data_IF_511359353406
#
_entry.id   IF_511359353406
#
_cell.length_a   1.000
_cell.length_b   1.000
_cell.length_c   1.000
_cell.angle_alpha   90.00
_cell.angle_beta   90.00
_cell.angle_gamma   90.00
#
_symmetry.space_group_name_H-M   'P 1'
#
loop_
_entity.id
_entity.type
_entity.pdbx_description
1 polymer ?
#
# COMPACT_ATOMS: atom_id res chain seq x y z
N UNK A 1 1.22 2.55 24.10
CA UNK A 1 0.59 3.16 23.32
C UNK A 1 0.55 2.31 21.61
N UNK A 2 -0.51 2.55 21.28
CA UNK A 2 -0.37 2.25 19.83
C UNK A 2 0.45 3.01 18.95
N UNK A 3 1.03 1.74 18.52
CA UNK A 3 2.37 2.06 17.15
C UNK A 3 1.52 1.74 16.05
N UNK A 4 2.32 2.68 14.74
CA UNK A 4 2.02 2.45 13.37
C UNK A 4 3.15 1.69 13.30
N UNK A 5 2.82 0.28 12.66
CA UNK A 5 2.87 -0.71 11.72
C UNK A 5 3.38 -0.61 10.77
N UNK A 6 2.62 -0.12 9.82
CA UNK A 6 2.75 0.12 7.93
C UNK A 6 1.67 1.31 7.64
N UNK A 7 2.33 2.34 6.55
CA UNK A 7 1.80 2.79 6.06
C UNK A 7 1.95 4.22 6.60
N UNK A 8 1.32 5.22 6.47
CA UNK A 8 0.08 5.71 5.93
C UNK A 8 0.34 5.51 4.22
N UNK A 9 -1.05 5.15 3.35
CA UNK A 9 -0.77 4.96 2.00
C UNK A 9 -2.02 6.29 2.10
N UNK A 10 -2.09 6.78 1.30
CA UNK A 10 -3.02 7.80 0.70
C UNK A 10 -3.62 6.86 -0.38
N UNK A 11 -4.75 6.54 -0.31
CA UNK A 11 -5.55 5.57 -1.08
C UNK A 11 -6.42 6.19 -2.25
N UNK A 12 -6.94 6.80 -1.85
CA UNK A 12 -8.48 7.64 -2.69
C UNK A 12 -8.31 9.51 -2.51
N UNK A 13 -8.51 9.89 -3.01
CA UNK A 13 -8.72 11.18 -3.39
C UNK A 13 -9.97 11.25 -4.68
N UNK A 14 -10.91 12.44 -4.04
CA UNK A 14 -11.97 11.99 -4.47
C UNK A 14 -11.89 13.49 -5.84
N UNK A 15 -11.97 13.14 -7.64
CA UNK A 15 -11.54 13.76 -8.21
C UNK A 15 -12.79 14.55 -8.90
N UNK A 16 -13.74 14.16 -8.45
CA UNK A 16 -15.11 14.61 -8.98
C UNK A 16 -15.45 15.86 -8.05
N UNK A 17 -15.40 15.97 -6.58
CA UNK A 17 -15.56 17.17 -6.33
C UNK A 17 -14.36 18.06 -5.45
N UNK A 18 -13.32 16.97 -5.41
CA UNK A 18 -12.18 17.45 -4.60
C UNK A 18 -12.46 17.76 -3.16
N UNK A 19 -13.19 17.35 -2.68
CA UNK A 19 -13.74 17.34 -1.01
C UNK A 19 -13.32 15.86 0.26
N UNK A 20 -12.81 14.87 -0.44
CA UNK A 20 -12.62 13.82 0.53
C UNK A 20 -11.31 13.15 0.09
N UNK A 21 -11.12 12.27 0.47
CA UNK A 21 -10.01 11.36 0.36
C UNK A 21 -9.52 9.97 1.44
N UNK A 22 -9.24 9.27 1.16
CA UNK A 22 -8.77 7.60 1.95
C UNK A 22 -7.26 7.56 2.94
N UNK A 23 -7.38 7.15 3.89
CA UNK A 23 -6.30 7.03 4.53
C UNK A 23 -5.84 6.09 4.78
N UNK A 24 -5.14 4.46 4.21
CA UNK A 24 -5.47 3.44 5.36
C UNK A 24 -3.63 3.42 6.12
N UNK A 25 -3.89 2.33 7.19
CA UNK A 25 -2.80 2.16 7.99
C UNK A 25 -2.85 1.11 8.77
N UNK A 26 -2.17 0.56 9.33
CA UNK A 26 -2.05 -0.41 10.37
C UNK A 26 -1.13 -0.30 11.49
N UNK A 27 -1.53 -0.97 12.32
CA UNK A 27 -1.24 -0.24 13.69
C UNK A 27 -0.73 -1.63 14.62
N UNK A 28 -0.21 -1.38 15.36
CA UNK A 28 0.40 -2.63 16.03
C UNK A 28 -0.74 -3.47 17.62
N UNK A 29 -1.48 -3.17 17.68
CA UNK A 29 -2.96 -3.47 18.40
C UNK A 29 -4.47 -2.38 18.06
N UNK A 30 -5.24 -2.89 18.74
CA UNK A 30 -6.67 -2.36 18.66
C UNK A 30 -6.60 -0.50 18.92
N UNK A 31 -6.80 0.52 18.06
CA UNK A 31 -6.96 1.54 17.84
C UNK A 31 -8.23 2.59 17.78
N UNK A 32 -8.01 3.60 17.93
CA UNK A 32 -8.71 4.51 16.99
C UNK A 32 -7.73 5.31 16.33
N UNK A 33 -7.66 5.50 15.00
CA UNK A 33 -6.91 5.82 13.76
C UNK A 33 -7.44 7.61 13.69
N UNK A 34 -6.81 8.84 13.55
CA UNK A 34 -7.12 9.62 13.29
C UNK A 34 -6.40 10.33 11.76
N UNK A 35 -6.80 10.94 11.25
CA UNK A 35 -6.21 11.92 10.22
C UNK A 35 -6.30 13.33 10.30
N UNK A 36 -5.48 14.65 11.01
CA UNK A 36 -5.79 15.83 11.36
C UNK A 36 -5.35 16.38 10.07
N UNK A 37 -6.07 17.54 8.87
CA UNK A 37 -5.12 18.17 7.90
C UNK A 37 -4.68 19.37 8.72
N UNK A 38 -4.12 20.12 8.06
CA UNK A 38 -3.46 22.03 8.88
C UNK A 38 -4.46 22.48 8.27
N UNK A 39 -5.94 22.69 7.51
CA UNK A 39 -6.71 23.75 7.29
C UNK A 39 -8.19 22.95 7.64
N UNK A 40 -7.85 22.31 8.89
CA UNK A 40 -9.30 21.35 9.63
C UNK A 40 -9.72 20.29 9.05
N UNK A 41 -9.62 20.13 7.94
CA UNK A 41 -10.03 18.51 7.54
C UNK A 41 -9.71 17.61 7.98
N UNK A 42 -10.04 16.30 8.03
CA UNK A 42 -9.71 15.01 8.58
C UNK A 42 -10.87 13.91 8.86
N UNK A 43 -10.43 12.91 10.04
CA UNK A 43 -11.35 12.05 10.04
C UNK A 43 -11.03 10.52 10.70
N UNK A 44 -11.67 10.00 11.36
CA UNK A 44 -11.26 9.42 12.69
C UNK A 44 -12.27 7.90 12.06
N UNK A 45 -11.53 6.85 12.25
CA UNK A 45 -11.72 5.35 11.74
C UNK A 45 -10.98 4.18 12.84
N UNK A 46 -12.12 3.28 13.53
CA UNK A 46 -11.40 2.34 14.94
C UNK A 46 -10.54 1.17 13.74
N UNK A 47 -9.86 0.47 14.22
CA UNK A 47 -9.21 -0.48 13.51
C UNK A 47 -9.74 -1.69 13.84
N UNK A 48 -10.04 -2.31 12.35
CA UNK A 48 -10.67 -3.72 12.72
C UNK A 48 -9.61 -4.90 12.46
N UNK A 49 -9.81 -6.37 13.07
CA UNK A 49 -8.56 -7.30 13.09
C UNK A 49 -8.71 -8.19 11.80
N UNK A 50 -7.26 -8.71 11.02
CA UNK A 50 -7.93 -9.86 10.41
C UNK A 50 -6.27 -10.65 10.77
N UNK A 51 -6.50 -11.97 10.94
CA UNK A 51 -5.52 -12.64 11.37
C UNK A 51 -4.30 -12.11 12.63
N UNK A 52 -5.04 -11.04 13.49
CA UNK A 52 -4.18 -10.44 14.60
C UNK A 52 -3.36 -9.27 14.23
N UNK A 53 -3.55 -8.91 13.38
CA UNK A 53 -3.35 -7.53 12.56
C UNK A 53 -4.30 -6.45 12.12
N UNK A 54 -4.42 -5.17 12.62
CA UNK A 54 -4.99 -4.49 13.31
C UNK A 54 -5.25 -3.13 11.76
N UNK A 55 -5.82 -3.26 11.49
CA UNK A 55 -6.21 -2.36 10.22
C UNK A 55 -6.99 -0.91 10.17
N UNK A 56 -6.80 0.65 9.63
CA UNK A 56 -7.85 1.14 9.00
C UNK A 56 -7.68 2.02 8.04
N UNK A 57 -8.92 2.23 7.33
CA UNK A 57 -8.75 2.97 6.54
C UNK A 57 -10.03 4.25 6.64
N UNK A 58 -9.48 5.11 7.20
CA UNK A 58 -9.91 6.72 7.98
C UNK A 58 -10.30 7.24 6.57
N UNK A 59 -11.45 7.65 5.84
CA UNK A 59 -12.20 8.90 5.20
C UNK A 59 -11.69 10.46 5.83
N UNK A 60 -11.12 10.96 5.08
CA UNK A 60 -10.96 12.28 5.42
C UNK A 60 -11.87 13.13 4.65
N UNK A 61 -12.54 14.38 5.34
CA UNK A 61 -13.81 14.85 4.66
C UNK A 61 -13.25 16.13 5.14
N UNK A 62 -14.21 17.44 4.57
CA UNK A 62 -13.94 18.81 4.60
C UNK A 62 -12.76 19.82 3.79
N UNK A 63 -11.69 18.52 2.60
CA UNK A 63 -10.95 19.19 1.73
C UNK A 63 -11.39 20.06 0.91
N UNK A 64 -10.31 21.49 0.88
CA UNK A 64 -10.80 22.47 0.21
C UNK A 64 -10.27 21.96 -1.28
N UNK A 65 -11.31 21.93 -2.41
CA UNK A 65 -10.91 22.06 -3.78
C UNK A 65 -9.46 22.80 -4.31
N UNK A 66 -8.95 22.16 -5.35
CA UNK A 66 -7.61 22.73 -5.81
C UNK A 66 -6.61 22.93 -4.53
N UNK A 67 -6.69 22.61 -3.52
CA UNK A 67 -5.78 22.77 -2.41
C UNK A 67 -4.73 21.80 -2.31
N UNK A 68 -3.42 21.93 -2.11
CA UNK A 68 -2.78 20.72 -1.27
C UNK A 68 -2.83 21.40 0.62
N UNK A 69 -2.75 20.06 1.45
CA UNK A 69 -2.75 20.31 3.00
C UNK A 69 -2.01 19.29 3.50
N UNK A 70 -1.06 19.94 4.06
CA UNK A 70 -0.79 18.64 4.86
C UNK A 70 -0.97 18.28 6.07
N UNK A 71 -0.90 16.68 6.55
CA UNK A 71 -1.65 16.01 6.86
C UNK A 71 -0.74 15.33 8.44
N UNK A 72 -1.29 14.64 9.36
CA UNK A 72 -1.00 13.81 10.44
C UNK A 72 -1.65 12.96 10.77
N UNK A 73 -0.94 11.50 11.00
CA UNK A 73 -1.78 10.85 11.67
C UNK A 73 -1.50 10.22 12.74
N UNK A 74 -2.65 10.33 13.54
CA UNK A 74 -2.62 10.10 15.17
C UNK A 74 -3.29 8.42 15.55
N UNK A 75 -2.74 7.53 16.31
CA UNK A 75 -3.42 6.42 17.01
C UNK A 75 -3.50 6.79 18.75
N UNK A 76 -4.98 6.34 18.54
CA UNK A 76 -5.38 7.49 19.97
C UNK A 76 -5.00 8.30 20.72
N UNK A 77 -5.16 9.70 19.84
CA UNK A 77 -4.72 10.40 20.11
C UNK A 77 -2.76 11.18 19.75
N UNK A 78 -1.98 10.38 19.73
CA UNK A 78 -0.77 10.28 19.70
C UNK A 78 0.04 10.62 18.68
N UNK A 79 0.47 11.22 17.85
CA UNK A 79 1.26 11.23 16.13
C UNK A 79 2.40 10.23 16.35
N UNK A 80 1.72 9.33 15.42
CA UNK A 80 2.41 8.46 14.80
C UNK A 80 3.15 8.62 13.14
N UNK A 81 2.39 9.70 12.77
CA UNK A 81 2.92 10.16 11.24
C UNK A 81 2.65 11.47 11.29
N UNK A 82 3.75 12.78 10.77
CA UNK A 82 4.89 11.89 10.01
C UNK A 82 5.71 11.49 11.12
N UNK A 83 7.03 10.62 11.14
CA UNK A 83 8.08 9.83 12.16
C UNK A 83 8.73 11.43 12.48
N UNK A 84 9.09 11.38 14.04
CA UNK A 84 9.89 12.54 14.30
C UNK A 84 11.37 12.82 13.86
N UNK A 85 11.66 12.31 13.02
CA UNK A 85 12.82 12.57 12.46
C UNK A 85 12.68 12.47 11.04
N UNK A 86 11.33 12.96 10.17
CA UNK A 86 11.50 12.27 8.66
C UNK A 86 12.75 13.31 8.00
N UNK A 87 13.22 12.85 6.78
CA UNK A 87 14.20 13.71 6.65
C UNK A 87 13.07 14.19 5.03
N UNK A 88 11.82 13.58 5.06
CA UNK A 88 11.11 13.95 3.73
C UNK A 88 9.95 15.28 4.27
N UNK A 89 9.68 16.11 3.25
CA UNK A 89 9.09 16.80 3.47
C UNK A 89 7.24 16.58 4.15
N UNK A 90 6.75 17.56 4.38
CA UNK A 90 5.11 16.66 4.88
C UNK A 90 4.73 15.90 4.01
N UNK A 91 4.04 15.13 4.31
CA UNK A 91 2.78 14.46 3.30
C UNK A 91 1.91 15.28 3.32
N UNK A 92 1.42 15.25 2.20
CA UNK A 92 0.31 16.28 1.78
C UNK A 92 -0.86 15.23 0.86
N UNK A 93 -2.23 16.43 1.20
CA UNK A 93 -3.45 15.60 0.26
C UNK A 93 -3.29 16.91 -0.67
N UNK A 94 -3.71 16.43 -1.71
CA UNK A 94 -4.24 17.06 -3.18
C UNK A 94 -5.40 16.87 -4.04
N UNK A 95 -6.23 17.71 -3.91
CA UNK A 95 -7.47 17.71 -4.79
C UNK A 95 -7.33 18.62 -5.83
N UNK A 96 -8.15 17.88 -7.07
CA UNK A 96 -8.18 18.87 -8.17
C UNK A 96 -9.02 19.97 -7.87
N UNK A 97 -8.44 20.88 -9.00
CA UNK A 97 -10.10 22.26 -9.02
C UNK A 97 -11.46 21.60 -9.64
N UNK A 98 -12.23 22.20 -9.26
CA UNK A 98 -13.28 22.00 -9.26
C UNK A 98 -13.92 22.74 -10.69
N UNK A 99 -14.71 22.03 -12.05
CA UNK A 99 -14.69 22.60 -13.02
C UNK A 99 -15.66 23.98 -13.05
N UNK A 100 -16.28 24.50 -11.95
CA UNK A 100 -16.80 25.94 -11.86
C UNK A 100 -16.12 26.99 -11.92
N UNK A 101 -14.88 26.81 -11.73
CA UNK A 101 -13.65 28.09 -11.17
C UNK A 101 -13.83 28.95 -12.56
N UNK A 102 -13.26 29.80 -12.93
CA UNK A 102 -13.11 30.83 -14.17
C UNK A 102 -11.80 30.04 -15.17
N UNK A 103 -11.10 29.17 -14.98
CA UNK A 103 -10.26 28.24 -15.86
C UNK A 103 -11.05 27.10 -16.10
N UNK A 104 -12.40 26.93 -16.25
CA UNK A 104 -13.15 25.71 -16.70
C UNK A 104 -12.42 24.97 -17.79
N UNK A 105 -11.72 23.84 -17.70
CA UNK A 105 -11.48 22.86 -18.25
C UNK A 105 -10.62 21.41 -17.26
N UNK A 106 -11.48 20.50 -17.76
CA UNK A 106 -10.51 19.24 -16.70
C UNK A 106 -9.20 19.61 -17.02
N UNK A 107 -8.66 19.35 -16.10
CA UNK A 107 -7.15 19.43 -15.49
C UNK A 107 -7.04 18.06 -16.04
N UNK A 108 -5.65 18.22 -16.94
CA UNK A 108 -4.99 16.90 -17.30
C UNK A 108 -4.46 16.09 -16.00
N UNK A 109 -4.83 14.93 -16.27
CA UNK A 109 -4.49 13.74 -15.33
C UNK A 109 -3.16 13.14 -15.27
N UNK A 110 -2.40 13.64 -14.38
CA UNK A 110 -0.68 12.72 -14.63
C UNK A 110 -0.76 11.63 -13.68
N UNK A 111 -0.72 10.29 -14.49
CA UNK A 111 -0.75 8.96 -13.85
C UNK A 111 0.64 8.52 -14.21
N UNK A 112 1.37 8.30 -13.13
CA UNK A 112 2.83 7.05 -13.50
C UNK A 112 1.87 5.83 -12.55
N UNK A 113 2.29 4.75 -13.63
CA UNK A 113 2.13 3.25 -13.55
C UNK A 113 3.20 2.50 -13.69
N UNK A 114 3.15 1.18 -13.33
CA UNK A 114 4.02 0.00 -13.26
C UNK A 114 3.31 -1.03 -12.64
N UNK A 115 4.54 -2.31 -12.61
CA UNK A 115 4.23 -3.26 -12.20
C UNK A 115 5.62 -3.79 -11.70
N UNK A 116 5.67 -5.35 -11.48
CA UNK A 116 7.12 -6.29 -11.12
C UNK A 116 7.97 -5.13 -10.53
N UNK A 117 7.69 -4.93 -9.28
CA UNK A 117 8.65 -4.08 -8.29
C UNK A 117 9.28 -4.81 -7.05
N UNK A 118 10.52 -4.92 -7.23
CA UNK A 118 11.34 -6.01 -6.81
C UNK A 118 11.92 -5.30 -5.60
N UNK A 119 11.21 -5.26 -4.60
CA UNK A 119 11.22 -4.63 -3.38
C UNK A 119 12.85 -4.73 -2.44
N UNK A 120 13.14 -6.13 -2.62
CA UNK A 120 14.85 -6.53 -2.57
C UNK A 120 14.62 -7.85 -3.56
N UNK A 121 16.01 -7.77 -3.91
CA UNK A 121 16.18 -8.72 -5.16
C UNK A 121 16.04 -10.53 -4.36
N UNK A 122 15.71 -11.36 -5.28
CA UNK A 122 15.70 -12.23 -4.59
C UNK A 122 16.98 -13.07 -4.85
N UNK A 123 17.00 -14.26 -3.26
CA UNK A 123 18.11 -14.44 -2.84
C UNK A 123 19.21 -14.65 -3.87
N UNK A 124 18.81 -15.59 -4.62
CA UNK A 124 19.85 -16.41 -6.13
C UNK A 124 20.18 -14.99 -7.01
N UNK A 125 19.29 -14.03 -7.03
CA UNK A 125 19.73 -12.99 -8.24
C UNK A 125 21.27 -12.52 -8.17
N UNK A 126 22.18 -13.22 -9.10
CA UNK A 126 23.35 -12.65 -9.00
C UNK A 126 23.98 -11.18 -9.37
N UNK A 127 23.02 -10.34 -9.81
CA UNK A 127 23.11 -9.11 -9.53
C UNK A 127 21.64 -8.45 -9.73
N UNK A 128 21.60 -7.03 -9.38
CA UNK A 128 20.56 -5.81 -9.67
C UNK A 128 20.61 -5.71 -11.22
N UNK A 129 19.66 -6.42 -11.89
CA UNK A 129 19.85 -6.15 -13.40
C UNK A 129 18.71 -4.93 -13.66
N UNK A 130 18.31 -4.49 -12.89
CA UNK A 130 17.03 -3.47 -13.49
C UNK A 130 17.08 -2.12 -13.04
N UNK A 131 18.39 -1.51 -12.26
CA UNK A 131 18.85 -0.18 -12.09
C UNK A 131 18.10 0.19 -10.91
N UNK A 132 18.31 1.66 -10.71
CA UNK A 132 17.41 2.16 -9.40
C UNK A 132 15.85 2.15 -9.87
N UNK A 133 15.80 1.81 -8.46
CA UNK A 133 14.44 1.67 -8.40
C UNK A 133 13.45 3.01 -8.56
N UNK A 134 12.59 2.14 -9.35
CA UNK A 134 11.34 3.71 -10.24
C UNK A 134 10.24 3.94 -8.71
N UNK A 135 10.01 3.66 -8.12
CA UNK A 135 9.50 4.60 -6.77
C UNK A 135 10.88 5.37 -5.90
N UNK A 136 11.79 4.93 -5.52
CA UNK A 136 12.85 5.52 -4.92
C UNK A 136 13.11 6.69 -5.94
N UNK A 137 13.42 6.56 -6.63
CA UNK A 137 13.78 7.57 -7.60
C UNK A 137 12.70 8.84 -7.98
N UNK A 138 11.16 8.38 -8.20
CA UNK A 138 10.26 9.44 -7.91
C UNK A 138 10.03 9.92 -6.25
N UNK A 139 10.09 9.34 -6.04
CA UNK A 139 9.86 9.78 -4.39
C UNK A 139 11.38 10.61 -4.10
N UNK A 140 12.79 10.64 -4.64
CA UNK A 140 13.72 11.03 -4.24
C UNK A 140 13.30 12.39 -5.40
N UNK A 141 12.80 12.23 -6.54
CA UNK A 141 12.62 13.54 -7.04
C UNK A 141 11.77 14.27 -6.46
N UNK A 142 10.64 14.07 -6.11
CA UNK A 142 9.36 14.51 -5.68
C UNK A 142 9.71 15.72 -3.85
N UNK A 143 10.57 14.90 -3.68
CA UNK A 143 11.70 15.47 -2.30
C UNK A 143 12.52 16.32 -2.03
N UNK A 144 13.06 16.12 -3.23
CA UNK A 144 13.82 16.97 -3.51
C UNK A 144 14.25 18.97 -4.68
N UNK A 145 12.69 18.06 -5.38
CA UNK A 145 12.38 19.27 -6.43
C UNK A 145 10.78 19.91 -6.27
N UNK A 146 10.53 20.64 -5.36
CA UNK A 146 9.60 21.06 -5.30
C UNK A 146 8.31 21.50 -6.57
N UNK A 147 9.14 21.74 -7.51
CA UNK A 147 8.53 21.80 -8.94
C UNK A 147 8.85 20.95 -10.08
N UNK A 148 8.46 19.89 -9.14
CA UNK A 148 8.52 18.37 -10.26
C UNK A 148 7.21 17.83 -10.30
N UNK A 149 6.99 17.53 -11.54
CA UNK A 149 5.54 17.40 -11.53
C UNK A 149 4.91 16.28 -11.00
N UNK A 150 4.47 16.26 -9.73
CA UNK A 150 3.70 15.25 -9.02
C UNK A 150 2.82 14.39 -9.50
N UNK A 151 2.83 13.43 -9.97
CA UNK A 151 1.38 12.44 -10.48
C UNK A 151 0.24 12.72 -9.69
N UNK A 152 -0.78 12.60 -10.09
CA UNK A 152 -1.90 12.97 -9.58
C UNK A 152 -2.66 11.20 -9.00
N UNK A 153 -1.63 10.38 -9.47
CA UNK A 153 -2.79 9.14 -8.86
C UNK A 153 -1.08 7.93 -9.50
N UNK A 154 -0.58 6.96 -8.50
CA UNK A 154 -0.26 5.93 -8.97
C UNK A 154 -0.91 4.91 -9.19
N UNK A 155 -0.64 4.32 -10.55
CA UNK A 155 -1.79 3.06 -11.06
C UNK A 155 -0.71 1.40 -10.69
N UNK A 156 -0.67 0.87 -9.88
CA UNK A 156 0.05 -0.28 -9.99
C UNK A 156 -0.29 -1.22 -9.89
N UNK A 157 0.18 -2.23 -11.14
CA UNK A 157 -0.69 -3.08 -12.35
C UNK A 157 -0.79 -4.58 -12.03
N UNK A 158 0.31 -4.83 -10.78
CA UNK A 158 0.55 -6.38 -10.56
C UNK A 158 1.50 -6.49 -9.78
N UNK A 159 1.84 -7.56 -9.45
CA UNK A 159 3.37 -7.99 -8.75
C UNK A 159 3.58 -7.07 -7.71
N UNK A 160 2.84 -6.55 -6.74
CA UNK A 160 2.86 -5.54 -5.90
C UNK A 160 4.35 -6.05 -4.40
N UNK A 161 4.42 -7.43 -4.34
CA UNK A 161 4.99 -8.56 -3.86
C UNK A 161 5.37 -9.88 -4.66
N UNK A 162 6.19 -10.35 -4.19
CA UNK A 162 6.80 -11.55 -4.63
C UNK A 162 6.32 -13.23 -3.84
N UNK A 163 5.72 -13.55 -4.03
CA UNK A 163 5.31 -15.20 -3.13
C UNK A 163 6.00 -15.76 -3.18
N UNK A 164 6.70 -15.85 -3.80
CA UNK A 164 7.38 -17.41 -4.65
C UNK A 164 8.59 -17.08 -4.58
N UNK A 165 8.78 -15.88 -5.47
CA UNK A 165 10.38 -15.77 -4.85
C UNK A 165 11.23 -14.53 -3.87
N UNK A 166 11.31 -15.30 -2.67
CA UNK A 166 11.12 -14.35 -1.84
C UNK A 166 13.04 -13.81 -1.66
N UNK A 167 13.37 -13.14 -0.80
CA UNK A 167 14.61 -11.93 -0.41
C UNK A 167 14.95 -12.63 0.12
N UNK A 168 16.58 -12.58 0.40
CA UNK A 168 17.63 -13.77 1.25
C UNK A 168 16.64 -13.07 2.83
N UNK A 169 16.42 -12.09 3.11
CA UNK A 169 15.73 -11.67 4.67
C UNK A 169 14.83 -12.48 4.44
N UNK A 170 13.82 -11.98 3.79
CA UNK A 170 12.78 -13.13 3.65
C UNK A 170 13.05 -14.22 4.20
N UNK A 171 13.49 -15.09 3.67
CA UNK A 171 14.00 -16.17 3.81
C UNK A 171 14.64 -16.34 4.69
N UNK A 172 15.40 -15.99 5.16
CA UNK A 172 16.09 -16.00 7.11
C UNK A 172 14.84 -15.67 8.26
N UNK A 173 13.74 -14.62 7.97
CA UNK A 173 12.84 -14.95 9.06
C UNK A 173 12.03 -15.57 8.43
N UNK A 174 11.51 -16.30 7.19
CA UNK A 174 10.61 -17.70 7.60
C UNK A 174 11.24 -18.80 8.13
N UNK A 175 12.65 -18.73 8.03
CA UNK A 175 12.96 -20.13 8.55
C UNK A 175 13.47 -20.23 10.12
N UNK A 176 13.01 -18.60 10.75
CA UNK A 176 12.68 -18.88 12.19
C UNK A 176 11.09 -19.34 12.85
N UNK A 177 10.12 -19.03 11.55
CA UNK A 177 9.30 -20.10 11.73
C UNK A 177 8.63 -21.51 11.57
N UNK A 178 8.90 -22.13 10.30
CA UNK A 178 8.93 -23.04 9.79
C UNK A 178 9.96 -23.92 8.93
N UNK A 179 9.93 -24.81 9.27
CA UNK A 179 11.17 -26.15 8.39
C UNK A 179 11.20 -25.62 6.74
N UNK A 180 12.12 -25.05 6.50
CA UNK A 180 11.76 -24.78 5.01
C UNK A 180 12.36 -25.53 3.84
N UNK A 181 12.71 -27.10 4.54
CA UNK A 181 12.95 -28.50 3.35
C UNK A 181 11.13 -28.70 3.08
N UNK A 182 9.91 -28.78 4.12
CA UNK A 182 8.91 -28.79 3.99
C UNK A 182 8.34 -28.04 2.73
N UNK A 183 7.43 -28.03 1.62
CA UNK A 183 6.38 -27.84 1.01
C UNK A 183 5.89 -26.62 1.84
N UNK A 184 5.85 -24.74 1.75
CA UNK A 184 5.99 -24.41 -0.04
C UNK A 184 7.87 -24.07 -0.11
N UNK A 185 8.57 -24.75 0.74
CA UNK A 185 10.11 -24.30 0.72
C UNK A 185 10.47 -22.69 1.62
N UNK A 186 10.93 -21.99 0.66
CA UNK A 186 11.09 -20.55 1.06
C UNK A 186 10.35 -19.72 0.23
N UNK A 187 9.25 -19.98 -0.14
CA UNK A 187 7.81 -19.11 -0.44
C UNK A 187 7.41 -18.83 0.82
N UNK A 188 6.40 -17.69 0.65
CA UNK A 188 5.48 -17.67 1.65
C UNK A 188 4.02 -18.75 1.28
N UNK A 189 3.47 -18.95 2.86
CA UNK A 189 2.65 -19.79 3.12
C UNK A 189 1.40 -19.52 3.66
N UNK A 190 1.53 -18.44 4.51
CA UNK A 190 0.18 -18.19 5.27
C UNK A 190 0.01 -16.71 5.57
N UNK A 191 -1.16 -15.76 6.00
CA UNK A 191 -1.20 -14.44 6.24
C UNK A 191 0.24 -13.82 6.71
N UNK A 192 -0.10 -14.32 8.05
CA UNK A 192 1.15 -13.42 8.65
C UNK A 192 2.64 -13.34 7.79
N UNK A 193 2.95 -15.05 6.69
CA UNK A 193 4.04 -14.65 5.94
C UNK A 193 3.88 -13.26 4.56
N UNK A 194 2.50 -13.38 4.72
CA UNK A 194 2.29 -12.40 3.62
C UNK A 194 2.28 -11.27 4.01
N UNK A 195 2.15 -10.82 5.48
CA UNK A 195 2.43 -9.19 6.11
C UNK A 195 3.88 -9.08 5.33
N UNK A 196 4.86 -9.90 5.84
CA UNK A 196 5.89 -9.72 5.61
C UNK A 196 6.53 -8.70 4.73
N UNK A 197 5.92 -9.61 3.16
CA UNK A 197 6.14 -9.03 2.11
C UNK A 197 6.02 -7.64 1.76
N UNK A 198 4.72 -7.23 2.18
CA UNK A 198 4.75 -5.73 2.29
C UNK A 198 5.25 -5.27 3.29
N UNK A 199 5.98 -5.39 4.41
CA UNK A 199 6.68 -4.71 5.52
C UNK A 199 7.96 -4.50 4.77
N UNK A 200 8.62 -5.85 4.02
CA UNK A 200 9.72 -5.55 2.79
C UNK A 200 9.60 -4.84 2.12
N UNK A 201 8.38 -4.56 1.31
CA UNK A 201 8.04 -3.54 0.17
C UNK A 201 7.56 -2.07 0.47
N UNK A 202 6.92 -1.81 1.85
CA UNK A 202 6.03 -0.46 2.07
C UNK A 202 6.97 0.35 3.12
N UNK A 203 7.73 -0.27 3.77
CA UNK A 203 8.78 0.38 4.76
C UNK A 203 9.83 0.68 4.66
N UNK A 204 10.05 0.72 3.46
CA UNK A 204 11.08 1.83 2.26
C UNK A 204 10.80 3.05 2.81
N UNK A 205 11.47 4.07 3.48
CA UNK A 205 11.59 5.02 3.63
C UNK A 205 11.13 5.80 2.24
N UNK A 206 11.58 5.78 1.33
CA UNK A 206 11.14 6.30 -0.25
C UNK A 206 9.81 6.12 -0.61
N UNK A 207 9.58 5.13 -0.73
CA UNK A 207 8.19 4.11 -0.69
C UNK A 207 7.28 4.76 0.12
N UNK A 208 7.76 4.32 1.78
CA UNK A 208 6.47 4.79 2.26
C UNK A 208 6.22 5.98 2.27
N UNK A 209 6.91 7.29 2.11
CA UNK A 209 7.06 8.81 2.41
C UNK A 209 5.97 8.60 0.86
N UNK A 210 6.41 8.39 -0.36
CA UNK A 210 6.11 8.87 -1.60
C UNK A 210 4.42 7.95 -1.44
N UNK A 211 3.70 6.77 -1.11
CA UNK A 211 2.49 6.39 -0.50
C UNK A 211 1.76 6.85 -0.08
N UNK A 212 2.17 7.64 1.43
CA UNK A 212 1.47 8.73 2.24
C UNK A 212 1.24 10.01 1.33
N UNK A 213 1.61 10.52 -0.07
CA UNK A 213 1.20 11.65 -0.61
C UNK A 213 0.84 11.69 -2.11
N UNK A 214 1.03 10.35 -2.82
CA UNK A 214 0.59 10.12 -3.90
C UNK A 214 -0.34 9.26 -3.68
N UNK A 215 -1.82 9.30 -3.65
CA UNK A 215 -2.89 8.41 -4.10
C UNK A 215 -2.07 7.11 -5.19
N UNK A 216 -2.76 5.76 -4.54
CA UNK A 216 -2.53 4.74 -5.28
C UNK A 216 -3.54 3.68 -5.46
N UNK A 217 -4.00 3.14 -6.82
CA UNK A 217 -4.67 2.33 -7.32
C UNK A 217 -4.00 1.01 -7.52
N UNK A 218 -4.33 -0.10 -6.74
CA UNK A 218 -3.12 -1.18 -6.82
C UNK A 218 -4.12 -2.76 -7.50
N UNK A 219 -3.80 -3.23 -8.53
CA UNK A 219 -4.28 -4.78 -8.61
C UNK A 219 -2.94 -5.78 -8.12
N UNK A 220 -3.17 -6.67 -7.87
CA UNK A 220 -2.51 -7.89 -7.79
C UNK A 220 -2.34 -8.88 -9.35
N UNK A 221 -1.34 -9.42 -9.69
CA UNK A 221 -0.79 -10.68 -10.00
C UNK A 221 -0.51 -11.76 -10.00
N UNK A 222 0.04 -12.90 -10.90
CA UNK A 222 0.24 -14.05 -10.45
C UNK A 222 1.18 -14.32 -9.06
N UNK A 223 2.67 -13.73 -9.54
CA UNK A 223 3.34 -13.10 -8.10
C UNK A 223 3.27 -13.27 -7.12
N UNK A 224 1.87 -12.27 -6.53
CA UNK A 224 0.94 -11.98 -5.25
C UNK A 224 0.63 -13.39 -5.09
N UNK A 225 0.51 -14.24 -6.20
CA UNK A 225 0.30 -15.51 -5.13
C UNK A 225 1.66 -16.80 -5.76
N UNK A 226 1.64 -17.14 -6.68
CA UNK A 226 2.96 -18.33 -7.63
C UNK A 226 2.81 -17.52 -8.68
N UNK A 227 3.67 -17.92 -9.39
CA UNK A 227 4.46 -18.11 -10.76
C UNK A 227 3.08 -18.91 -11.51
N UNK A 228 2.88 -17.77 -12.55
CA UNK A 228 1.59 -18.89 -13.64
C UNK A 228 0.77 -19.16 -12.94
N UNK A 229 0.25 -18.37 -11.84
CA UNK A 229 -1.08 -18.95 -11.00
C UNK A 229 -2.30 -19.01 -12.20
N UNK A 230 -3.23 -20.31 -11.51
CA UNK A 230 -4.24 -20.46 -12.25
C UNK A 230 -4.43 -20.84 -14.05
N UNK A 231 -3.12 -20.71 -14.43
CA UNK A 231 -2.47 -20.99 -16.01
C UNK A 231 -3.99 -22.16 -16.73
N UNK A 232 -4.06 -23.18 -15.92
CA UNK A 232 -5.18 -24.35 -16.68
C UNK A 232 -5.41 -25.30 -15.72
N UNK A 233 -6.44 -26.26 -16.17
CA UNK A 233 -7.24 -27.00 -15.36
C UNK A 233 -6.39 -27.81 -15.44
N UNK A 234 -5.62 -28.12 -16.00
CA UNK A 234 -4.57 -29.52 -15.11
C UNK A 234 -3.58 -29.14 -14.10
N UNK A 235 -3.29 -27.82 -14.22
CA UNK A 235 -2.64 -26.97 -13.12
C UNK A 235 -3.53 -27.11 -11.77
N UNK A 236 -4.95 -26.47 -12.24
CA UNK A 236 -5.55 -26.33 -11.32
C UNK A 236 -5.77 -27.66 -10.01
N UNK A 237 -5.84 -28.90 -10.84
CA UNK A 237 -6.05 -30.11 -10.33
C UNK A 237 -5.04 -30.83 -10.05
N UNK A 238 -3.84 -30.10 -10.42
CA UNK A 238 -2.55 -30.56 -9.25
C UNK A 238 -2.44 -29.90 -8.09
N UNK A 239 -2.78 -27.96 -8.30
CA UNK A 239 -2.74 -27.83 -7.05
C UNK A 239 -3.52 -27.59 -6.02
N UNK A 240 -4.64 -28.03 -6.66
CA UNK A 240 -5.84 -28.14 -5.33
C UNK A 240 -5.39 -30.25 -4.64
N UNK A 241 -4.52 -30.87 -5.07
CA UNK A 241 -4.05 -31.87 -3.94
C UNK A 241 -3.05 -31.21 -3.70
N UNK A 242 -2.38 -30.46 -3.27
CA UNK A 242 -1.09 -30.07 -2.67
C UNK A 242 -1.98 -29.54 -1.38
N UNK A 243 -1.39 -30.07 0.10
CA UNK A 243 -1.65 -29.68 1.14
C UNK A 243 -1.73 -28.30 1.65
N UNK A 244 -0.62 -27.49 1.40
CA UNK A 244 -0.12 -26.22 1.75
C UNK A 244 -0.73 -24.85 1.00
N UNK A 245 -2.08 -25.64 -0.82
CA UNK A 245 -1.90 -24.91 -1.83
C UNK A 245 -3.02 -23.88 -0.97
N UNK A 246 -4.28 -24.72 -0.01
CA UNK A 246 -5.30 -23.69 0.45
C UNK A 246 -5.08 -23.19 0.93
N UNK A 247 -4.24 -23.31 2.13
CA UNK A 247 -3.73 -21.62 3.10
C UNK A 247 -3.29 -20.73 2.42
N UNK A 248 -2.48 -21.01 1.46
CA UNK A 248 -1.57 -19.78 0.42
C UNK A 248 -2.83 -19.64 -0.30
N UNK A 249 -3.56 -20.08 -0.97
CA UNK A 249 -4.46 -18.83 -2.04
C UNK A 249 -5.55 -18.39 -0.95
N UNK A 250 -5.85 -18.85 0.17
CA UNK A 250 -6.66 -17.85 1.19
C UNK A 250 -6.13 -16.81 1.23
N UNK A 251 -4.82 -16.85 2.15
CA UNK A 251 -3.85 -15.55 2.40
C UNK A 251 -3.41 -14.71 1.59
N UNK A 252 -3.11 -15.49 0.40
CA UNK A 252 -3.23 -14.41 -0.93
C UNK A 252 -4.01 -13.11 -1.27
N UNK A 253 -5.31 -13.71 -1.32
CA UNK A 253 -6.39 -13.30 -1.37
C UNK A 253 -6.93 -12.25 -0.33
N UNK A 254 -6.79 -12.86 0.68
CA UNK A 254 -6.93 -11.82 2.20
C UNK A 254 -5.87 -10.66 2.04
N UNK A 255 -4.50 -10.90 2.10
CA UNK A 255 -3.79 -9.97 1.69
C UNK A 255 -3.51 -9.47 0.23
N UNK A 256 -4.38 -9.43 -0.36
CA UNK A 256 -4.52 -8.97 -1.32
C UNK A 256 -6.19 -7.87 -0.90
N UNK A 257 -6.76 -8.20 -0.75
CA UNK A 257 -7.82 -7.64 -0.37
C UNK A 257 -7.86 -6.43 0.84
N UNK A 258 -6.62 -6.08 1.32
CA UNK A 258 -6.51 -5.69 2.80
C UNK A 258 -5.09 -4.24 2.33
N UNK A 259 -4.28 -4.98 1.57
CA UNK A 259 -3.00 -4.29 1.32
C UNK A 259 -3.31 -3.36 0.09
N UNK A 260 -4.03 -4.23 -0.50
CA UNK A 260 -4.44 -3.75 -2.54
C UNK A 260 -5.65 -3.22 -2.98
N UNK A 261 -6.73 -3.61 -2.70
CA UNK A 261 -7.99 -4.11 -2.99
C UNK A 261 -8.61 -2.86 -2.21
N UNK A 262 -8.92 -2.66 -1.25
CA UNK A 262 -9.36 -1.48 -0.32
C UNK A 262 -9.35 -0.65 -0.35
N UNK A 263 -8.15 0.11 -0.42
CA UNK A 263 -7.97 1.32 -0.84
C UNK A 263 -8.61 1.80 -2.09
N UNK A 264 -8.83 1.30 -2.99
CA UNK A 264 -9.65 1.40 -4.27
C UNK A 264 -11.00 1.92 -4.52
N UNK A 265 -11.90 1.48 -3.46
CA UNK A 265 -12.74 1.75 -3.28
C UNK A 265 -12.81 2.94 -2.77
N UNK A 266 -14.01 3.95 -2.92
CA UNK A 266 -14.05 5.14 -2.87
C UNK A 266 -14.73 5.59 -1.19
N UNK A 267 -15.14 6.15 -0.34
CA UNK A 267 -15.46 6.24 0.67
C UNK A 267 -16.99 6.29 0.73
N UNK A 268 -17.82 6.48 -0.37
CA UNK A 268 -19.18 5.88 -0.90
C UNK A 268 -19.42 4.67 -0.71
N UNK A 269 -18.34 3.68 -1.73
CA UNK A 269 -18.20 2.25 -2.40
C UNK A 269 -18.12 1.79 -0.38
N UNK A 270 -16.72 2.37 0.14
CA UNK A 270 -16.53 1.05 1.50
C UNK A 270 -17.65 1.37 2.81
N UNK A 271 -18.55 2.78 2.90
CA UNK A 271 -19.44 2.44 3.64
C UNK A 271 -20.92 1.69 2.95
N UNK A 272 -21.23 1.66 2.03
CA UNK A 272 -22.13 0.43 0.80
C UNK A 272 -21.37 -0.60 1.22
N UNK A 273 -20.31 -1.08 1.43
CA UNK A 273 -19.67 -2.99 1.30
C UNK A 273 -19.81 -3.29 2.93
N UNK A 274 -19.68 -1.98 4.20
CA UNK A 274 -20.38 -2.70 5.61
C UNK A 274 -19.49 -2.10 6.61
#
# INVERSE_FOLDING_TARGET
MAGLRLGPLLRHVDWETGTDATVWVEADRPCEAEVRCADGAGGTARTWQIAGHHYALIPVAGLRPGAETAYRVLLDGEQVWPLPDSRFPDSTIRTPATSDGPTGGPEAVRVAFGSCRWAAPPSDASHDPVGPDALDTLAHTLATSPEAPRPDVLVLLGDQVYADETSAETRRWLATRRDLSEPPGDQVADYEEYTRLYYESWLDPEVRWLLSTVPSCMIFDDHDVIDDWNTSEAWLNRMRTTPWWRERILSGLMSYWVHQHLGNLSPAELAADG
#
